data_IF_404462276505
#
_entry.id   IF_404462276505
#
_cell.length_a   1.000
_cell.length_b   1.000
_cell.length_c   1.000
_cell.angle_alpha   90.00
_cell.angle_beta   90.00
_cell.angle_gamma   90.00
#
_symmetry.space_group_name_H-M   'P 1'
#
loop_
_entity.id
_entity.type
_entity.pdbx_description
1 polymer ?
#
# COMPACT_ATOMS: atom_id res chain seq x y z
N UNK A 1 -20.46 20.13 9.63
CA UNK A 1 -19.91 20.03 8.70
C UNK A 1 -18.41 20.94 8.01
N UNK A 2 -18.47 22.11 7.97
CA UNK A 2 -17.07 23.09 7.72
C UNK A 2 -16.06 23.03 8.72
N UNK A 3 -16.11 23.23 9.54
CA UNK A 3 -15.04 22.96 10.86
C UNK A 3 -14.79 21.54 10.66
N UNK A 4 -15.79 20.18 10.81
CA UNK A 4 -15.06 19.06 10.65
C UNK A 4 -14.15 18.59 9.42
N UNK A 5 -14.50 19.54 8.09
CA UNK A 5 -14.01 19.34 7.05
C UNK A 5 -12.41 19.77 7.12
N UNK A 6 -12.41 20.90 7.83
CA UNK A 6 -11.22 21.71 8.20
C UNK A 6 -9.73 20.85 9.05
N UNK A 7 -10.88 20.50 10.43
CA UNK A 7 -10.19 19.47 11.03
C UNK A 7 -9.79 18.20 10.24
N UNK A 8 -10.58 17.63 9.08
CA UNK A 8 -9.90 16.62 8.81
C UNK A 8 -8.41 16.58 7.63
N UNK A 9 -8.71 17.86 7.18
CA UNK A 9 -7.41 18.42 6.27
C UNK A 9 -6.14 18.91 7.06
N UNK A 10 -6.65 19.02 8.26
CA UNK A 10 -5.17 19.87 9.23
C UNK A 10 -4.64 18.09 9.29
N UNK A 11 -6.02 17.32 10.14
CA UNK A 11 -5.23 15.80 10.27
C UNK A 11 -4.43 15.01 9.12
N UNK A 12 -5.20 15.35 7.87
CA UNK A 12 -4.85 14.70 6.94
C UNK A 12 -3.15 14.91 6.56
N UNK A 13 -3.32 16.52 6.43
CA UNK A 13 -1.89 17.15 6.57
C UNK A 13 -0.84 17.21 7.15
N UNK A 14 -1.01 16.46 8.16
CA UNK A 14 -0.03 16.17 9.55
C UNK A 14 0.34 14.77 9.42
N UNK A 15 -0.42 13.16 8.59
CA UNK A 15 0.38 12.24 8.10
C UNK A 15 0.67 11.98 6.70
N UNK A 16 0.03 13.52 6.19
CA UNK A 16 1.31 13.16 4.49
C UNK A 16 2.33 13.78 4.79
N UNK A 17 2.35 14.84 5.85
CA UNK A 17 4.18 15.11 5.95
C UNK A 17 5.27 14.35 5.64
N UNK A 18 5.09 13.49 5.65
CA UNK A 18 6.27 12.34 5.46
C UNK A 18 6.10 11.39 3.84
N UNK A 19 7.39 11.41 3.11
CA UNK A 19 7.19 11.06 2.03
C UNK A 19 6.73 9.44 2.12
N UNK A 20 7.04 8.92 3.58
CA UNK A 20 6.89 7.31 3.90
C UNK A 20 5.25 6.71 4.19
N UNK A 21 4.60 8.17 3.92
CA UNK A 21 3.11 7.87 3.99
C UNK A 21 2.33 8.22 2.68
N UNK A 22 2.85 9.15 1.96
CA UNK A 22 3.03 9.20 0.70
C UNK A 22 3.34 8.78 -0.28
N UNK A 23 4.30 8.32 -0.63
CA UNK A 23 4.65 7.45 -1.66
C UNK A 23 3.89 6.08 -1.70
N UNK A 24 2.87 5.42 -0.89
CA UNK A 24 2.68 4.29 -1.41
C UNK A 24 1.63 4.89 -1.97
N UNK A 25 0.83 5.86 -1.44
CA UNK A 25 -0.93 5.90 -2.13
C UNK A 25 -0.36 6.73 -3.98
N UNK A 26 1.08 7.01 -3.74
CA UNK A 26 1.32 7.65 -5.41
C UNK A 26 1.37 6.23 -6.16
N UNK A 27 1.99 4.99 -5.67
CA UNK A 27 2.43 3.93 -5.92
C UNK A 27 1.24 3.14 -6.49
N UNK A 28 0.17 3.52 -5.57
CA UNK A 28 -1.35 2.97 -6.07
C UNK A 28 -2.12 3.95 -7.14
N UNK A 29 -1.99 5.09 -6.79
CA UNK A 29 -2.71 6.07 -7.97
C UNK A 29 -1.76 5.87 -9.82
N UNK A 30 -0.50 5.81 -9.76
CA UNK A 30 -0.14 5.42 -10.52
C UNK A 30 0.23 3.99 -11.52
N UNK A 31 -0.58 2.98 -10.71
CA UNK A 31 0.00 1.99 -10.80
C UNK A 31 -2.11 1.79 -11.83
N UNK A 32 -2.56 2.08 -11.19
CA UNK A 32 -4.16 1.42 -11.24
C UNK A 32 -5.00 3.13 -12.15
N UNK A 33 -4.24 4.40 -12.07
CA UNK A 33 -5.33 5.30 -12.35
C UNK A 33 -6.66 5.91 -12.34
N UNK A 34 -7.10 6.04 -11.13
CA UNK A 34 -8.38 5.78 -10.34
C UNK A 34 -8.85 4.92 -10.60
N UNK A 35 -8.74 3.75 -11.00
CA UNK A 35 -9.68 2.62 -10.71
C UNK A 35 -9.53 1.72 -9.59
N UNK A 36 -10.44 0.95 -9.09
CA UNK A 36 -10.45 0.51 -7.83
C UNK A 36 -9.83 1.28 -6.55
N UNK A 37 -8.93 0.11 -6.52
CA UNK A 37 -7.31 0.72 -5.62
C UNK A 37 -6.36 1.53 -5.87
N UNK A 38 -6.60 2.42 -7.05
CA UNK A 38 -5.97 3.50 -7.55
C UNK A 38 -6.75 4.86 -7.03
N UNK A 39 -8.05 4.43 -6.36
CA UNK A 39 -8.71 5.55 -5.94
C UNK A 39 -8.20 6.18 -4.65
N UNK A 40 -7.98 7.44 -4.50
CA UNK A 40 -7.07 7.82 -3.15
C UNK A 40 -7.85 7.58 -2.09
N UNK A 41 -6.99 7.08 -1.35
CA UNK A 41 -7.95 6.95 0.49
C UNK A 41 -7.71 7.71 0.89
N UNK A 42 -7.64 9.17 0.58
CA UNK A 42 -7.09 10.41 1.54
C UNK A 42 -8.30 11.05 0.46
N UNK A 43 -9.07 12.12 1.25
CA UNK A 43 -9.92 12.71 0.80
C UNK A 43 -9.48 14.08 0.92
N UNK A 44 -9.12 14.74 -0.71
CA UNK A 44 -8.23 16.00 -1.09
C UNK A 44 -9.43 17.22 -0.99
N UNK A 45 -8.66 18.19 -1.31
CA UNK A 45 -9.50 19.38 -1.11
C UNK A 45 -10.71 19.63 -1.58
N UNK A 46 -10.74 19.21 -2.83
CA UNK A 46 -12.09 19.11 -3.71
C UNK A 46 -13.23 18.33 -3.30
N UNK A 47 -12.94 16.92 -3.13
CA UNK A 47 -13.20 15.61 -2.51
C UNK A 47 -13.93 16.24 -0.77
N UNK A 48 -13.66 16.55 -0.64
CA UNK A 48 -13.82 17.22 1.22
C UNK A 48 -15.44 17.80 0.89
N UNK A 49 -15.44 18.82 -0.14
CA UNK A 49 -16.14 19.73 0.01
C UNK A 49 -17.60 19.14 -0.66
N UNK A 50 -17.73 17.92 -1.52
CA UNK A 50 -18.60 16.79 -1.53
C UNK A 50 -19.48 16.34 -0.68
N UNK A 51 -18.08 16.33 0.78
CA UNK A 51 -18.88 15.10 1.58
C UNK A 51 -19.87 15.56 2.33
N UNK A 52 -20.95 15.31 2.63
CA UNK A 52 -21.66 15.68 3.18
C UNK A 52 -22.47 14.54 4.49
N UNK A 53 -23.42 15.12 5.04
CA UNK A 53 -23.70 13.85 6.46
C UNK A 53 -24.63 12.85 5.90
N UNK A 54 -25.42 13.11 4.35
CA UNK A 54 -26.44 12.35 4.00
C UNK A 54 -25.40 11.25 2.68
N UNK A 55 -24.13 12.14 2.18
CA UNK A 55 -23.56 11.02 1.51
C UNK A 55 -23.11 9.75 2.54
N UNK A 56 -22.77 10.55 3.81
CA UNK A 56 -21.80 9.70 4.80
C UNK A 56 -22.67 8.13 5.51
N UNK A 57 -23.94 8.66 5.44
CA UNK A 57 -25.31 7.87 5.72
C UNK A 57 -25.95 6.95 4.46
N UNK A 58 -25.78 7.04 3.68
CA UNK A 58 -25.51 6.57 2.34
C UNK A 58 -24.71 5.10 2.30
N UNK A 59 -23.38 5.94 2.01
CA UNK A 59 -22.33 4.89 2.75
C UNK A 59 -22.33 3.73 3.23
N UNK A 60 -22.72 3.99 4.99
CA UNK A 60 -23.07 3.13 5.90
C UNK A 60 -24.36 2.21 5.77
N UNK A 61 -25.04 2.62 5.00
CA UNK A 61 -26.48 2.21 4.65
C UNK A 61 -25.64 0.77 3.34
N UNK A 62 -24.94 1.61 2.17
CA UNK A 62 -24.80 0.66 1.76
C UNK A 62 -23.72 -0.53 1.44
N UNK A 63 -22.95 -0.19 2.54
CA UNK A 63 -21.24 -0.85 2.87
C UNK A 63 -21.56 -1.66 3.86
N UNK A 64 -22.16 -1.22 5.06
CA UNK A 64 -22.13 -1.77 6.60
C UNK A 64 -23.49 -3.06 6.51
N UNK A 65 -23.59 -3.79 5.83
CA UNK A 65 -24.40 -4.88 5.59
C UNK A 65 -24.15 -6.21 6.65
N UNK A 66 -24.77 -6.86 6.97
CA UNK A 66 -24.97 -8.06 7.86
C UNK A 66 -23.83 -9.27 6.84
N UNK A 67 -24.18 -9.15 6.00
CA UNK A 67 -22.93 -10.00 4.80
C UNK A 67 -21.67 -9.45 4.69
N UNK A 68 -21.43 -8.23 4.98
CA UNK A 68 -20.04 -8.11 5.23
C UNK A 68 -19.49 -7.64 6.71
N UNK A 69 -19.71 -8.35 7.54
CA UNK A 69 -19.48 -7.14 8.89
C UNK A 69 -19.41 -8.82 9.60
N UNK A 70 -17.83 -9.08 10.01
CA UNK A 70 -17.33 -10.01 10.84
C UNK A 70 -17.20 -9.74 12.16
N UNK A 71 -16.95 -10.50 13.11
CA UNK A 71 -17.01 -10.03 14.43
C UNK A 71 -16.01 -10.69 15.01
N UNK A 72 -14.82 -10.17 15.57
CA UNK A 72 -13.56 -11.25 16.36
C UNK A 72 -12.99 -10.96 17.44
N UNK A 73 -13.36 -12.18 18.64
CA UNK A 73 -12.96 -11.93 19.68
C UNK A 73 -11.12 -13.03 19.80
N UNK A 74 -10.49 -12.65 21.07
CA UNK A 74 -9.17 -12.82 20.62
C UNK A 74 -9.44 -13.30 22.27
N UNK A 75 -9.44 -14.31 23.16
CA UNK A 75 -8.96 -14.60 24.42
C UNK A 75 -10.22 -15.12 25.05
N UNK A 76 -11.64 -14.53 24.20
CA UNK A 76 -12.87 -14.58 25.05
C UNK A 76 -13.41 -16.28 24.70
N UNK A 77 -14.74 -16.40 25.75
CA UNK A 77 -15.07 -17.62 25.77
C UNK A 77 -16.56 -17.33 24.61
N UNK A 78 -16.23 -18.25 23.31
CA UNK A 78 -16.79 -18.26 22.44
C UNK A 78 -18.94 -18.19 22.24
N UNK A 79 -18.90 -18.98 23.62
CA UNK A 79 -20.68 -18.96 23.41
C UNK A 79 -20.82 -17.60 24.44
N UNK A 80 -20.27 -17.06 25.12
CA UNK A 80 -20.53 -15.80 25.64
C UNK A 80 -20.46 -14.64 24.45
N UNK A 81 -19.67 -15.04 23.80
CA UNK A 81 -19.03 -13.68 22.54
C UNK A 81 -19.91 -14.16 21.75
N UNK A 82 -20.05 -14.91 21.32
CA UNK A 82 -21.50 -15.11 20.01
C UNK A 82 -22.86 -14.67 20.46
N UNK A 83 -23.07 -15.25 22.54
CA UNK A 83 -23.99 -14.54 22.52
C UNK A 83 -24.43 -12.79 22.76
N UNK A 84 -23.33 -12.67 23.09
CA UNK A 84 -23.38 -10.82 23.01
C UNK A 84 -22.99 -10.57 21.42
N UNK A 85 -22.87 -10.76 20.72
CA UNK A 85 -22.30 -10.44 19.34
C UNK A 85 -24.16 -10.46 18.57
N UNK A 86 -24.60 -11.43 19.20
CA UNK A 86 -26.18 -11.90 18.87
C UNK A 86 -26.98 -10.44 18.73
N UNK A 87 -26.88 -10.16 20.23
CA UNK A 87 -27.34 -9.28 21.06
C UNK A 87 -27.43 -8.23 20.46
N UNK A 88 -26.43 -7.29 20.26
CA UNK A 88 -25.69 -6.32 19.47
C UNK A 88 -25.96 -5.98 17.38
N UNK A 89 -25.57 -7.21 17.28
CA UNK A 89 -25.97 -7.15 15.52
C UNK A 89 -26.76 -8.23 15.30
N UNK A 90 -27.57 -8.57 15.86
CA UNK A 90 -28.28 -9.68 14.92
C UNK A 90 -29.67 -8.94 14.76
N UNK A 91 -29.91 -7.86 15.10
CA UNK A 91 -30.85 -6.99 14.44
C UNK A 91 -30.41 -6.45 13.18
N UNK A 92 -29.54 -6.20 12.76
CA UNK A 92 -28.96 -5.47 11.92
C UNK A 92 -29.64 -6.29 10.33
N UNK A 93 -30.69 -5.65 9.54
CA UNK A 93 -31.26 -6.31 8.25
C UNK A 93 -30.39 -5.76 7.31
N UNK A 94 -30.37 -7.06 6.50
CA UNK A 94 -29.91 -6.84 4.70
C UNK A 94 -30.78 -6.28 3.98
N UNK A 95 -30.52 -5.02 3.35
CA UNK A 95 -31.14 -4.47 2.21
C UNK A 95 -30.99 -4.81 0.97
N UNK A 96 -31.65 -5.83 0.43
CA UNK A 96 -31.27 -6.19 -0.94
C UNK A 96 -31.52 -5.29 -2.05
N UNK A 97 -31.34 -4.28 -2.20
CA UNK A 97 -30.96 -3.83 -2.93
C UNK A 97 -29.10 -3.23 -2.81
N UNK A 98 -28.66 -3.56 -1.78
CA UNK A 98 -27.04 -3.48 -1.61
C UNK A 98 -26.48 -4.45 -1.23
N UNK A 99 -27.19 -5.64 -1.28
CA UNK A 99 -26.22 -6.94 -0.89
C UNK A 99 -25.88 -7.69 -2.30
N UNK A 100 -26.11 -7.44 -3.36
CA UNK A 100 -25.48 -8.04 -4.49
C UNK A 100 -24.82 -6.52 -5.48
N UNK A 101 -24.13 -5.98 -4.64
CA UNK A 101 -23.02 -5.14 -5.02
C UNK A 101 -21.44 -5.79 -5.49
N UNK A 102 -21.44 -5.97 -6.55
CA UNK A 102 -19.74 -6.56 -6.90
C UNK A 102 -19.30 -5.70 -7.28
N UNK A 103 -17.80 -6.08 -6.35
CA UNK A 103 -16.69 -4.53 -6.57
C UNK A 103 -16.31 -4.76 -8.15
N UNK A 104 -16.04 -3.61 -8.71
CA UNK A 104 -14.94 -4.08 -9.98
C UNK A 104 -14.15 -4.39 -9.90
N UNK A 105 -13.19 -5.27 -10.53
CA UNK A 105 -11.85 -5.87 -10.39
C UNK A 105 -10.92 -4.46 -10.73
N UNK A 106 -10.18 -4.87 -10.13
CA UNK A 106 -8.91 -3.77 -10.03
C UNK A 106 -7.88 -4.08 -11.59
N UNK A 107 -7.92 -3.47 -12.21
CA UNK A 107 -6.65 -3.65 -13.17
C UNK A 107 -5.54 -2.74 -13.42
N UNK A 108 -4.14 -3.35 -13.55
CA UNK A 108 -3.16 -2.68 -13.68
C UNK A 108 -3.12 -1.60 -14.90
N UNK A 109 -2.97 -0.57 -14.80
CA UNK A 109 -2.49 0.44 -16.37
C UNK A 109 -1.13 0.79 -16.42
N UNK A 110 -0.28 0.26 -15.20
CA UNK A 110 0.99 1.08 -15.06
C UNK A 110 0.67 2.19 -15.09
N UNK A 111 2.06 2.83 -15.11
CA UNK A 111 1.60 4.76 -14.89
C UNK A 111 3.54 5.19 -14.32
N UNK A 112 3.29 6.57 -14.42
CA UNK A 112 4.53 7.17 -13.98
C UNK A 112 3.57 8.66 -13.46
N UNK A 113 4.27 9.20 -12.56
CA UNK A 113 4.09 10.58 -11.67
C UNK A 113 4.80 11.03 -11.24
N UNK A 114 5.18 12.34 -11.73
CA UNK A 114 6.45 12.79 -10.79
C UNK A 114 5.97 14.09 -10.80
N UNK A 115 6.25 14.44 -9.52
CA UNK A 115 6.03 16.04 -8.71
C UNK A 115 7.40 16.13 -8.37
N UNK A 116 7.18 17.46 -8.40
CA UNK A 116 8.17 18.66 -7.74
C UNK A 116 8.11 18.78 -6.09
N UNK A 117 7.64 17.92 -5.43
CA UNK A 117 7.29 18.31 -4.16
C UNK A 117 8.80 19.11 -3.00
N UNK A 118 7.98 19.79 -2.39
CA UNK A 118 8.31 20.22 -0.97
C UNK A 118 8.46 19.41 0.83
N UNK A 119 8.50 18.59 0.60
CA UNK A 119 7.82 17.95 1.63
C UNK A 119 8.83 18.43 2.91
N UNK A 120 9.22 19.82 3.16
CA UNK A 120 9.47 20.47 4.08
C UNK A 120 10.50 21.18 3.96
N UNK A 121 10.87 22.12 4.89
CA UNK A 121 12.57 22.53 4.92
C UNK A 121 13.65 21.57 5.40
N UNK A 122 13.48 20.62 5.77
CA UNK A 122 13.72 19.06 6.33
C UNK A 122 14.33 18.16 5.47
N UNK A 123 13.46 17.81 4.34
CA UNK A 123 13.57 16.90 3.53
C UNK A 123 14.22 17.20 1.95
N UNK A 124 14.86 17.00 1.52
CA UNK A 124 15.61 17.48 -0.08
C UNK A 124 15.90 16.23 -0.66
N UNK A 125 15.77 15.00 -0.12
CA UNK A 125 15.90 13.67 -1.11
C UNK A 125 15.19 13.59 -2.07
N UNK A 126 15.48 13.15 -3.07
CA UNK A 126 14.64 12.94 -4.15
C UNK A 126 14.16 10.95 -3.91
N UNK A 127 12.75 10.92 -3.64
CA UNK A 127 12.07 9.57 -3.44
C UNK A 127 11.36 9.21 -4.72
N UNK A 128 11.85 7.53 -5.05
CA UNK A 128 11.58 6.89 -6.06
C UNK A 128 10.92 5.66 -5.48
N UNK A 129 9.98 5.60 -6.31
CA UNK A 129 9.19 4.31 -6.09
C UNK A 129 8.80 3.46 -7.69
N UNK A 130 9.50 1.97 -7.57
CA UNK A 130 8.93 1.27 -8.53
C UNK A 130 8.20 0.43 -8.64
N UNK A 131 7.09 -0.21 -9.38
CA UNK A 131 5.82 -0.76 -8.74
C UNK A 131 5.38 -1.87 -9.89
N UNK A 132 5.12 -2.58 -9.64
CA UNK A 132 4.57 -4.00 -10.53
C UNK A 132 3.15 -4.98 -10.18
N UNK A 133 2.28 -5.40 -11.31
CA UNK A 133 1.74 -5.72 -10.63
C UNK A 133 1.89 -7.39 -9.99
N UNK A 134 1.05 -8.03 -9.18
CA UNK A 134 1.67 -9.41 -8.74
C UNK A 134 0.32 -10.16 -8.33
N UNK A 135 0.44 -11.39 -7.94
CA UNK A 135 -0.66 -12.83 -7.84
C UNK A 135 -1.71 -11.69 -6.60
N UNK A 136 -2.78 -12.15 -6.13
CA UNK A 136 -3.54 -11.65 -5.07
C UNK A 136 -3.70 -12.70 -3.65
N UNK A 137 -4.42 -12.06 -2.63
CA UNK A 137 -4.71 -13.07 -1.76
C UNK A 137 -4.85 -14.60 -2.04
N UNK A 138 -5.96 -15.07 -3.15
CA UNK A 138 -6.41 -16.46 -3.49
C UNK A 138 -5.43 -17.55 -4.64
N UNK A 139 -4.15 -16.47 -4.51
CA UNK A 139 -3.01 -17.25 -5.85
C UNK A 139 -2.30 -18.57 -4.83
N UNK A 140 -1.87 -19.42 -5.54
CA UNK A 140 -0.86 -20.09 -4.97
C UNK A 140 0.42 -19.62 -4.59
N UNK A 141 0.95 -18.88 -5.50
CA UNK A 141 2.50 -18.14 -5.21
C UNK A 141 2.15 -17.29 -4.60
N UNK A 142 1.42 -17.16 -3.68
CA UNK A 142 0.97 -15.82 -2.39
C UNK A 142 2.59 -15.85 -1.74
N UNK A 143 2.44 -17.35 -1.52
CA UNK A 143 3.58 -17.70 -0.07
C UNK A 143 5.01 -17.10 -0.54
N UNK A 144 5.76 -17.55 -1.65
CA UNK A 144 6.54 -17.37 -2.79
C UNK A 144 6.95 -15.75 -2.77
N UNK A 145 5.74 -14.86 -3.13
CA UNK A 145 5.79 -13.49 -3.22
C UNK A 145 6.07 -12.78 -1.76
N UNK A 146 5.74 -13.63 -0.78
CA UNK A 146 5.79 -13.28 0.59
C UNK A 146 7.65 -13.02 0.81
N UNK A 147 7.62 -14.46 0.87
CA UNK A 147 8.91 -15.13 0.81
C UNK A 147 10.04 -13.87 0.41
N UNK A 148 9.80 -13.55 -1.08
CA UNK A 148 10.88 -12.72 -2.22
C UNK A 148 10.77 -11.41 -1.23
N UNK A 149 9.56 -10.81 -0.64
CA UNK A 149 9.26 -9.76 -0.34
C UNK A 149 10.34 -9.77 1.33
N UNK A 150 10.02 -10.51 2.03
CA UNK A 150 11.15 -10.39 2.75
C UNK A 150 12.51 -10.88 2.91
N UNK A 151 12.74 -11.69 1.07
CA UNK A 151 14.54 -11.91 1.19
C UNK A 151 14.90 -10.40 0.80
N UNK A 152 14.09 -9.57 -0.40
CA UNK A 152 14.63 -8.71 -0.39
C UNK A 152 14.71 -7.23 0.70
N UNK A 153 13.61 -7.29 1.00
CA UNK A 153 13.59 -6.83 2.37
C UNK A 153 13.95 -5.14 2.33
N UNK A 154 14.92 -4.51 3.17
CA UNK A 154 15.95 -3.39 3.24
C UNK A 154 15.69 -2.27 4.17
N UNK A 155 16.11 -1.41 4.01
CA UNK A 155 15.72 -0.69 5.26
C UNK A 155 16.11 1.11 4.96
N UNK A 156 16.78 1.75 6.07
CA UNK A 156 17.22 2.98 6.01
C UNK A 156 18.75 3.08 6.47
N UNK A 157 19.94 3.59 5.86
CA UNK A 157 20.96 3.66 6.05
C UNK A 157 21.02 3.58 7.64
N UNK A 158 20.56 4.86 8.01
CA UNK A 158 20.60 4.63 9.62
C UNK A 158 19.41 4.02 10.10
N UNK A 159 19.70 2.77 11.08
CA UNK A 159 19.02 1.89 11.60
C UNK A 159 19.64 1.79 12.79
N UNK A 160 18.86 1.76 14.12
CA UNK A 160 19.39 2.05 15.59
C UNK A 160 18.49 0.05 15.85
N UNK A 161 19.24 -0.73 15.97
CA UNK A 161 18.62 -1.95 16.29
C UNK A 161 20.06 -3.13 15.85
N UNK A 162 19.68 -4.16 16.88
CA UNK A 162 20.63 -5.28 16.62
C UNK A 162 20.33 -6.30 15.54
N UNK A 163 20.95 -7.88 15.79
CA UNK A 163 20.64 -8.49 15.02
C UNK A 163 19.44 -9.23 14.89
N UNK A 164 18.78 -9.36 13.54
CA UNK A 164 17.35 -9.70 13.28
C UNK A 164 16.12 -8.78 12.76
N UNK A 165 16.96 -7.47 12.52
CA UNK A 165 16.07 -6.66 12.23
C UNK A 165 16.59 -6.82 10.32
N UNK A 166 17.06 -7.51 9.65
CA UNK A 166 16.82 -7.87 7.94
C UNK A 166 18.33 -7.32 7.81
N UNK A 167 19.55 -6.76 8.35
CA UNK A 167 20.63 -6.46 8.21
C UNK A 167 21.07 -7.13 6.79
N UNK A 168 21.30 -8.35 6.64
CA UNK A 168 21.32 -9.39 5.75
C UNK A 168 20.29 -9.71 4.68
N UNK A 169 18.96 -9.26 4.65
CA UNK A 169 18.54 -8.87 3.07
C UNK A 169 18.75 -8.63 2.14
N UNK A 170 18.63 -8.60 1.04
CA UNK A 170 19.12 -8.13 -0.23
C UNK A 170 19.75 -6.83 -0.51
N UNK A 171 18.18 -6.09 -0.77
CA UNK A 171 18.54 -4.57 -0.52
C UNK A 171 19.67 -4.11 0.75
N UNK A 172 19.42 -4.25 1.76
CA UNK A 172 20.50 -4.14 2.58
C UNK A 172 22.10 -4.33 2.54
N UNK A 173 22.19 -5.59 2.41
CA UNK A 173 23.72 -5.97 2.04
C UNK A 173 24.47 -5.36 0.99
N UNK A 174 23.56 -5.82 -0.05
CA UNK A 174 24.41 -5.61 -1.55
C UNK A 174 23.57 -4.16 -2.60
N UNK A 175 22.93 -3.71 -1.38
CA UNK A 175 22.62 -2.56 -2.21
C UNK A 175 22.83 -1.21 -0.98
N UNK A 176 22.45 -1.00 0.03
CA UNK A 176 22.53 0.11 1.07
C UNK A 176 23.93 -0.50 1.75
N UNK A 177 24.47 -1.54 1.66
CA UNK A 177 25.84 -1.26 2.42
C UNK A 177 27.08 -1.81 2.05
N UNK A 178 26.70 -1.27 0.72
CA UNK A 178 27.69 -0.74 -0.91
C UNK A 178 27.69 0.67 -1.27
N UNK A 179 26.64 1.21 -1.25
CA UNK A 179 26.47 2.21 -1.46
C UNK A 179 25.91 3.51 -0.44
N UNK A 180 27.09 4.32 -0.07
CA UNK A 180 27.16 5.73 0.99
C UNK A 180 25.89 6.32 0.50
N UNK A 181 25.51 6.76 -0.24
CA UNK A 181 24.60 7.74 -0.86
C UNK A 181 23.25 7.06 -0.95
N UNK A 182 22.81 6.00 -0.28
CA UNK A 182 21.42 5.67 -0.75
C UNK A 182 21.22 6.13 1.19
N UNK A 183 20.15 6.89 1.67
CA UNK A 183 19.54 6.81 2.38
C UNK A 183 18.32 6.07 3.08
N UNK A 184 18.12 5.56 1.83
CA UNK A 184 16.80 4.56 2.16
C UNK A 184 16.66 3.39 0.76
N UNK A 185 15.93 2.16 1.08
CA UNK A 185 15.45 1.28 -0.02
C UNK A 185 15.40 0.04 0.88
N UNK A 186 14.03 -0.11 0.58
CA UNK A 186 13.08 -1.17 0.42
C UNK A 186 11.92 -1.60 -0.44
N UNK A 187 11.67 -2.77 -0.17
CA UNK A 187 10.82 -3.60 -0.90
C UNK A 187 9.65 -3.48 -0.57
N UNK A 188 8.60 -3.45 -1.13
CA UNK A 188 6.93 -3.08 -0.31
C UNK A 188 6.37 -4.44 -1.32
N UNK A 189 4.89 -5.30 -0.82
CA UNK A 189 4.41 -5.81 -0.98
C UNK A 189 2.77 -5.92 -0.80
N UNK A 190 1.57 -4.86 -1.22
CA UNK A 190 0.54 -4.94 -1.05
C UNK A 190 -0.23 -5.68 -1.80
N UNK A 191 -1.38 -6.33 -1.24
CA UNK A 191 -2.24 -7.64 -1.62
C UNK A 191 -3.44 -7.48 -1.36
N UNK A 192 -4.32 -7.42 -2.74
CA UNK A 192 -5.58 -7.35 -2.82
C UNK A 192 -6.35 -8.54 -2.71
N UNK A 193 -8.01 -8.66 -3.01
CA UNK A 193 -8.25 -9.57 -3.25
C UNK A 193 -8.31 -10.06 -4.46
N UNK A 194 -7.78 -9.26 -5.62
CA UNK A 194 -8.34 -9.62 -6.83
C UNK A 194 -6.48 -9.12 -7.72
N UNK A 195 -5.80 -8.74 -6.87
CA UNK A 195 -4.48 -8.12 -7.73
C UNK A 195 -3.60 -8.05 -6.40
N UNK A 196 -2.53 -7.62 -6.88
CA UNK A 196 -1.43 -7.37 -5.71
C UNK A 196 -0.59 -6.17 -6.43
N UNK A 197 0.68 -5.46 -5.62
CA UNK A 197 1.23 -4.60 -6.11
C UNK A 197 2.52 -4.88 -5.33
N UNK A 198 3.61 -4.82 -6.18
CA UNK A 198 5.11 -5.76 -5.14
C UNK A 198 5.96 -3.91 -6.02
N UNK A 199 6.38 -3.52 -5.22
CA UNK A 199 7.55 -2.28 -5.43
C UNK A 199 8.78 -2.37 -4.54
N UNK A 200 9.35 -1.27 -5.25
CA UNK A 200 11.18 -0.73 -4.64
C UNK A 200 10.42 0.51 -4.33
N UNK A 201 10.96 0.77 -3.36
CA UNK A 201 10.67 2.30 -2.42
C UNK A 201 12.13 2.65 -1.85
N UNK A 202 13.15 3.59 -2.67
CA UNK A 202 14.03 4.58 -1.85
C UNK A 202 14.41 5.83 -2.37
N UNK A 203 15.04 6.43 -1.12
CA UNK A 203 15.43 7.72 -1.38
C UNK A 203 17.09 8.35 -1.18
N UNK A 204 17.36 9.17 -2.01
CA UNK A 204 18.65 9.20 -2.11
C UNK A 204 18.74 10.92 -2.20
N UNK A 205 20.32 11.90 -2.06
CA UNK A 205 20.70 13.31 -2.57
C UNK A 205 20.28 13.29 -4.13
N UNK A 206 19.57 14.42 -4.44
CA UNK A 206 18.92 14.31 -6.03
C UNK A 206 20.32 14.41 -7.05
N UNK A 207 21.66 14.28 -6.42
CA UNK A 207 22.59 14.35 -7.55
C UNK A 207 22.54 12.74 -8.18
N UNK A 208 22.23 11.66 -6.80
CA UNK A 208 22.52 10.02 -7.32
C UNK A 208 20.73 9.77 -7.37
N UNK A 209 20.11 10.42 -7.97
CA UNK A 209 18.69 10.01 -7.98
C UNK A 209 18.48 9.25 -9.40
N UNK A 210 19.31 9.54 -10.72
CA UNK A 210 19.57 8.60 -11.44
C UNK A 210 20.42 7.40 -11.27
N UNK A 211 21.25 7.18 -10.89
CA UNK A 211 21.85 5.91 -10.13
C UNK A 211 21.31 5.03 -9.09
N UNK A 212 20.23 5.80 -8.47
CA UNK A 212 19.46 4.98 -7.76
C UNK A 212 18.44 4.37 -8.52
N UNK A 213 17.85 5.24 -9.42
CA UNK A 213 16.72 4.77 -10.49
C UNK A 213 17.40 3.15 -11.54
N UNK A 214 18.72 3.62 -11.56
CA UNK A 214 19.12 2.34 -12.61
C UNK A 214 19.56 1.05 -11.63
N UNK A 215 19.97 1.25 -10.24
CA UNK A 215 20.30 0.25 -9.25
C UNK A 215 18.57 -0.43 -9.05
N UNK A 216 17.71 -0.01 -8.67
CA UNK A 216 16.80 -0.63 -8.60
C UNK A 216 15.77 -1.35 -10.11
N UNK A 217 16.65 -1.05 -11.22
CA UNK A 217 16.42 -1.71 -12.59
C UNK A 217 17.07 -2.70 -12.40
N UNK A 218 18.10 -2.74 -11.97
CA UNK A 218 19.07 -3.76 -11.98
C UNK A 218 18.76 -5.30 -10.92
N UNK A 219 18.49 -4.42 -9.81
CA UNK A 219 18.01 -5.72 -8.36
C UNK A 219 16.47 -6.04 -9.44
N UNK A 220 16.00 -5.43 -10.05
CA UNK A 220 14.51 -6.10 -10.84
C UNK A 220 14.94 -7.12 -11.67
N UNK A 221 15.88 -6.66 -12.81
CA UNK A 221 16.52 -7.89 -13.00
C UNK A 221 17.29 -8.80 -12.84
N UNK A 222 18.13 -8.90 -11.73
CA UNK A 222 18.58 -10.15 -11.09
C UNK A 222 17.55 -10.63 -10.21
N UNK A 223 16.75 -10.22 -9.73
CA UNK A 223 15.87 -11.20 -9.66
C UNK A 223 14.51 -12.05 -10.46
N UNK A 224 14.63 -11.69 -11.49
CA UNK A 224 14.36 -12.26 -12.57
C UNK A 224 15.24 -13.72 -12.84
N UNK A 225 16.22 -14.02 -12.80
CA UNK A 225 16.96 -14.73 -13.06
C UNK A 225 17.24 -15.83 -11.76
N UNK A 226 16.21 -15.32 -10.76
CA UNK A 226 16.21 -16.59 -9.81
C UNK A 226 14.33 -17.49 -9.97
N UNK A 227 13.83 -17.26 -10.72
CA UNK A 227 12.94 -17.72 -11.60
C UNK A 227 11.71 -17.32 -11.37
N UNK A 228 11.61 -15.75 -11.38
CA UNK A 228 10.47 -15.09 -11.54
C UNK A 228 10.80 -14.47 -12.93
N UNK A 229 9.32 -14.89 -13.76
CA UNK A 229 9.07 -14.05 -15.10
C UNK A 229 8.24 -12.47 -14.83
N UNK A 230 8.82 -11.65 -15.37
CA UNK A 230 8.35 -10.19 -15.23
C UNK A 230 8.17 -9.87 -16.78
N UNK A 231 6.80 -9.58 -17.01
CA UNK A 231 6.27 -8.60 -18.06
C UNK A 231 6.37 -7.94 -17.95
N UNK A 232 6.55 -6.78 -18.61
CA UNK A 232 7.14 -4.73 -18.84
C UNK A 232 6.04 -5.10 -17.05
N UNK A 233 4.87 -5.10 -16.94
CA UNK A 233 4.13 -4.61 -16.18
C UNK A 233 3.32 -5.84 -15.22
N UNK A 234 4.20 -6.73 -15.10
CA UNK A 234 3.52 -8.11 -13.79
C UNK A 234 5.10 -8.93 -13.63
N UNK A 235 4.69 -8.99 -12.39
CA UNK A 235 5.17 -10.28 -11.58
C UNK A 235 4.41 -11.10 -11.43
N UNK A 236 5.81 -12.48 -12.18
CA UNK A 236 4.50 -14.09 -11.69
C UNK A 236 5.81 -15.11 -11.88
N UNK A 237 5.92 -15.99 -10.95
CA UNK A 237 7.06 -16.96 -11.40
C UNK A 237 7.23 -17.81 -12.45
N UNK A 238 8.41 -18.69 -12.79
CA UNK A 238 8.49 -19.07 -14.20
C UNK A 238 8.10 -20.21 -13.30
N UNK A 239 7.18 -21.18 -14.17
CA UNK A 239 6.44 -22.42 -14.18
C UNK A 239 7.74 -23.51 -14.85
#
# INVERSE_FOLDING_TARGET
MKQLHKEYLWRRGDVMKSAEHEIPEYMHQASYQGNTIGLPLFCDHNSIKKMTGELINEYIKVFYQPNRLVVVGTGVNHSEFERLAAQIFGDIRSDPQFGSFESEKARYTGGQMKFKYDFGAEDHDTHLALCFETENWHSPDLMALCVLNMLMGGGGSFSAGGPGKGMYTRLYRDVLGVHSWINHISCSHSIFDDTGIFGFYGHTDPEHAGDLTGLCMCVCVYTLELGLSINVNRITLKK
#
